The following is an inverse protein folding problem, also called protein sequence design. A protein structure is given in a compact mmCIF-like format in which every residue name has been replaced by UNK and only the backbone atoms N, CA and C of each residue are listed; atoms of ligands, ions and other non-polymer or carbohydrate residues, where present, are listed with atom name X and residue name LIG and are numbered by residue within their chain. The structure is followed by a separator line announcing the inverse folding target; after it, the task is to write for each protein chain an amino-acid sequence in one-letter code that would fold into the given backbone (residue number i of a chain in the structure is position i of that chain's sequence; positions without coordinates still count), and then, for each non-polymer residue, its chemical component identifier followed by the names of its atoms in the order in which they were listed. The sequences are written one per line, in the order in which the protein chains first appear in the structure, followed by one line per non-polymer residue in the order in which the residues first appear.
data_IF_194035300828
#
_entry.id   IF_194035300828
#
_cell.length_a   1.000
_cell.length_b   1.000
_cell.length_c   1.000
_cell.angle_alpha   90.00
_cell.angle_beta   90.00
_cell.angle_gamma   90.00
#
_symmetry.space_group_name_H-M   'P 1'
#
loop_
_entity.id
_entity.type
_entity.pdbx_description
1 polymer ?
#
# COMPACT_ATOMS: atom_id res chain seq x y z
N UNK A 1 5.41 21.62 2.34
CA UNK A 1 5.27 20.86 1.17
C UNK A 1 4.29 19.69 1.63
N UNK A 2 3.14 19.32 1.05
CA UNK A 2 2.19 18.30 1.40
C UNK A 2 2.47 17.43 0.60
N UNK A 3 3.49 16.22 2.02
CA UNK A 3 3.70 15.11 1.54
C UNK A 3 2.31 13.67 1.14
N UNK A 4 1.63 13.95 0.03
CA UNK A 4 0.45 12.99 -0.36
C UNK A 4 0.88 11.84 -0.45
N UNK A 5 0.60 10.81 0.98
CA UNK A 5 1.02 9.56 1.51
C UNK A 5 0.13 8.95 0.17
N UNK A 6 0.47 8.70 -0.87
CA UNK A 6 -0.56 7.25 -1.54
C UNK A 6 -0.21 5.59 -1.01
N UNK A 7 -0.80 5.09 -0.44
CA UNK A 7 -1.08 3.63 -0.18
C UNK A 7 -0.94 2.79 -1.12
N UNK A 8 0.13 2.17 -1.19
CA UNK A 8 0.30 0.85 -1.97
C UNK A 8 -0.13 -0.32 -1.03
N UNK A 9 -1.45 -0.92 -0.82
CA UNK A 9 -2.38 -1.69 -0.65
C UNK A 9 -2.54 -2.75 -1.53
N UNK A 10 -1.80 -3.90 -1.65
CA UNK A 10 -1.75 -5.04 -2.60
C UNK A 10 -3.07 -6.19 -2.19
N UNK A 11 -4.16 -6.03 -2.42
CA UNK A 11 -4.96 -7.23 -2.21
C UNK A 11 -4.87 -7.98 -3.22
N UNK A 12 -3.65 -8.99 -2.65
CA UNK A 12 -4.01 -10.47 -3.02
C UNK A 12 -5.10 -11.20 -2.54
N UNK A 13 -6.34 -11.83 -3.81
CA UNK A 13 -7.39 -12.04 -3.29
C UNK A 13 -7.40 -12.83 -2.08
N UNK A 14 -8.09 -13.03 -0.95
CA UNK A 14 -8.93 -13.35 0.09
C UNK A 14 -10.16 -12.90 0.38
N UNK A 15 -11.07 -13.90 -0.02
CA UNK A 15 -12.43 -12.61 0.71
C UNK A 15 -12.53 -13.73 1.90
N UNK A 16 -12.19 -12.56 2.87
CA UNK A 16 -12.88 -12.96 4.43
C UNK A 16 -12.76 -11.47 4.58
N UNK A 17 -13.61 -10.55 4.88
CA UNK A 17 -14.01 -9.55 5.58
C UNK A 17 -13.92 -9.24 6.71
N UNK A 18 -12.65 -10.06 7.84
CA UNK A 18 -12.53 -10.29 9.16
C UNK A 18 -10.87 -10.87 9.02
N UNK A 19 -9.97 -10.77 8.29
CA UNK A 19 -8.28 -11.10 7.91
C UNK A 19 -7.44 -10.10 8.10
N UNK A 20 -6.57 -10.56 8.88
CA UNK A 20 -5.46 -10.09 9.62
C UNK A 20 -5.00 -9.41 8.20
N UNK A 21 -4.22 -8.43 7.55
CA UNK A 21 -3.27 -8.49 5.94
C UNK A 21 -2.21 -7.46 6.35
N UNK A 22 -1.03 -8.17 6.18
CA UNK A 22 0.23 -7.11 6.38
C UNK A 22 0.57 -7.01 4.27
N UNK A 23 0.78 -5.43 4.15
CA UNK A 23 1.26 -4.89 2.79
C UNK A 23 1.91 -4.01 2.71
N UNK A 24 2.85 -4.46 1.69
CA UNK A 24 4.08 -3.47 1.23
C UNK A 24 3.71 -2.31 0.62
N UNK A 25 4.25 -1.43 1.33
CA UNK A 25 4.36 0.04 1.13
C UNK A 25 5.35 0.08 0.48
N UNK A 26 5.57 0.24 -1.38
CA UNK A 26 6.97 0.42 -2.28
C UNK A 26 6.79 2.13 -2.35
N UNK A 27 5.61 2.99 -2.35
CA UNK A 27 6.01 4.26 -1.96
C UNK A 27 7.12 5.34 -1.91
N UNK A 28 8.24 4.79 -1.62
CA UNK A 28 9.82 5.00 -1.07
C UNK A 28 10.47 5.01 -1.98
N UNK A 29 12.18 5.67 -2.17
CA UNK A 29 12.96 4.90 -2.85
C UNK A 29 13.24 4.35 -2.09
N UNK A 30 13.60 2.69 -2.78
CA UNK A 30 13.81 1.81 -2.96
C UNK A 30 14.18 0.79 -1.29
N UNK A 31 14.74 1.67 -0.30
CA UNK A 31 14.86 1.60 1.15
C UNK A 31 14.42 1.63 2.08
N UNK A 32 13.14 2.40 2.15
CA UNK A 32 12.94 2.52 3.07
C UNK A 32 11.17 1.82 2.71
N UNK A 33 10.80 0.82 2.79
CA UNK A 33 9.96 -0.64 2.69
C UNK A 33 8.92 -0.24 4.07
N UNK A 34 7.82 0.17 3.57
CA UNK A 34 6.73 0.08 5.30
C UNK A 34 5.92 -0.96 4.86
N UNK A 35 5.40 -1.63 6.36
CA UNK A 35 5.04 -2.86 6.22
C UNK A 35 3.13 -2.24 7.10
N UNK A 36 2.72 -2.44 6.43
CA UNK A 36 1.09 -1.97 7.15
C UNK A 36 0.46 -3.29 7.69
N UNK A 37 0.10 -3.62 8.79
CA UNK A 37 -0.38 -4.37 9.38
C UNK A 37 -1.73 -3.95 9.77
N UNK A 38 -3.00 -4.58 9.24
CA UNK A 38 -4.17 -4.08 8.95
C UNK A 38 -4.91 -5.85 10.31
N UNK A 39 -5.57 -4.84 10.97
CA UNK A 39 -6.00 -5.79 12.22
C UNK A 39 -7.60 -4.78 12.71
N UNK A 40 -8.72 -5.51 12.51
CA UNK A 40 -10.19 -4.81 13.20
C UNK A 40 -10.41 -3.58 12.54
N UNK A 41 -10.28 -3.09 11.15
CA UNK A 41 -10.23 -1.89 10.22
C UNK A 41 -9.17 -0.78 10.56
N UNK A 42 -7.99 -1.33 11.49
CA UNK A 42 -7.07 -0.58 11.64
C UNK A 42 -5.80 -0.44 10.90
N UNK A 43 -5.30 0.27 10.68
CA UNK A 43 -3.80 0.06 9.67
C UNK A 43 -2.82 0.61 10.22
N UNK A 44 -2.04 -0.01 11.12
CA UNK A 44 -0.55 0.27 11.75
C UNK A 44 0.42 0.16 10.85
N UNK A 45 1.07 1.36 10.29
CA UNK A 45 2.40 1.47 9.50
C UNK A 45 3.99 1.23 10.30
N UNK A 46 4.73 0.54 9.68
CA UNK A 46 5.46 0.20 10.39
C UNK A 46 6.85 0.43 8.92
N UNK A 47 8.03 0.88 9.49
CA UNK A 47 9.05 0.95 8.34
C UNK A 47 9.80 -0.04 8.51
N UNK A 48 10.79 -0.55 7.65
CA UNK A 48 11.85 -1.45 7.65
C UNK A 48 12.58 -1.90 8.83
N UNK A 49 12.49 -0.72 10.09
CA UNK A 49 13.92 -1.05 10.70
C UNK A 49 12.46 -1.20 12.54
N UNK A 50 11.06 -1.18 12.13
CA UNK A 50 10.54 -1.36 13.09
C UNK A 50 9.78 -0.27 13.67
N UNK A 51 10.16 0.45 13.04
CA UNK A 51 9.51 2.16 13.47
C UNK A 51 8.40 2.53 13.10
N UNK A 52 7.07 3.07 14.06
CA UNK A 52 6.06 2.83 13.37
C UNK A 52 5.98 4.85 12.84
N UNK A 53 5.04 4.42 11.98
CA UNK A 53 4.63 5.82 10.99
C UNK A 53 3.74 6.20 11.72
N UNK A 54 3.18 7.86 11.89
CA UNK A 54 3.00 8.77 12.35
C UNK A 54 1.29 8.24 11.82
N UNK A 55 0.93 7.50 11.24
CA UNK A 55 -0.96 8.09 10.65
C UNK A 55 -1.71 6.89 11.49
N UNK A 56 -2.31 7.57 12.63
CA UNK A 56 -3.18 6.80 13.74
C UNK A 56 -4.22 7.45 13.35
N UNK A 57 -4.77 8.68 12.73
CA UNK A 57 -6.00 9.00 12.71
C UNK A 57 -6.94 9.46 13.74
N UNK A 58 -8.15 9.90 14.08
CA UNK A 58 -8.43 10.35 15.26
C UNK A 58 -8.98 9.09 15.91
N UNK A 59 -7.86 7.85 16.01
CA UNK A 59 -8.07 6.89 16.53
C UNK A 59 -8.01 7.24 18.47
N UNK A 60 -8.75 6.67 19.65
CA UNK A 60 -7.55 6.57 21.08
C UNK A 60 -6.09 6.05 20.87
N UNK A 61 -5.48 6.44 21.69
CA UNK A 61 -4.10 6.10 21.93
C UNK A 61 -4.05 5.81 23.26
N UNK A 62 -2.48 5.47 23.69
CA UNK A 62 -1.75 5.46 24.52
C UNK A 62 -0.84 4.99 24.40
N UNK A 63 0.27 5.90 25.51
CA UNK A 63 1.34 6.67 25.40
C UNK A 63 1.99 5.22 26.62
N UNK A 64 3.42 4.66 26.31
CA UNK A 64 4.24 4.16 27.42
C UNK A 64 4.75 5.08 28.27
N UNK A 65 5.88 5.26 29.13
CA UNK A 65 5.99 5.80 30.23
C UNK A 65 7.91 6.94 29.07
N UNK A 66 7.51 6.21 28.31
CA UNK A 66 8.70 7.14 27.08
C UNK A 66 8.26 7.81 26.31
N UNK A 67 6.62 8.00 26.09
CA UNK A 67 5.69 8.68 25.02
C UNK A 67 5.99 8.00 23.98
N UNK A 68 5.86 7.02 23.59
CA UNK A 68 5.62 5.62 22.58
C UNK A 68 4.23 5.60 22.50
N UNK A 69 4.02 5.27 21.35
CA UNK A 69 2.22 4.37 21.15
C UNK A 69 2.54 3.08 21.82
N UNK A 70 1.98 2.96 22.81
CA UNK A 70 1.53 1.42 22.99
C UNK A 70 0.07 0.96 22.95
N UNK A 71 -0.70 1.65 22.39
CA UNK A 71 -2.00 1.15 22.57
C UNK A 71 -2.89 2.34 21.38
N UNK A 72 -3.33 1.74 20.26
CA UNK A 72 -4.42 1.91 18.85
C UNK A 72 -5.58 1.69 19.27
N UNK A 73 -7.14 2.11 19.88
CA UNK A 73 -7.87 1.94 20.08
C UNK A 73 -8.22 -0.06 20.48
N UNK A 74 -7.29 -0.21 21.65
CA UNK A 74 -7.18 -1.75 21.93
C UNK A 74 -6.33 -2.24 21.76
N UNK A 75 -5.60 -1.70 20.64
CA UNK A 75 -4.24 -2.92 19.36
C UNK A 75 -3.49 -2.51 20.17
N UNK A 76 -2.38 -3.52 21.37
CA UNK A 76 -1.31 -2.97 22.09
C UNK A 76 -0.03 -3.43 20.81
N UNK A 77 0.50 -2.57 21.05
CA UNK A 77 1.79 -2.40 20.79
C UNK A 77 2.89 -2.07 21.85
N UNK A 78 3.79 -3.12 21.62
CA UNK A 78 5.19 -3.11 22.07
C UNK A 78 6.52 -3.19 21.55
N UNK A 79 7.11 -2.33 22.18
CA UNK A 79 8.80 -2.53 21.84
C UNK A 79 9.76 -3.36 22.04
N UNK A 80 10.83 -3.84 21.79
CA UNK A 80 12.34 -4.22 22.02
C UNK A 80 12.85 -3.34 22.69
N UNK A 81 14.23 -3.55 23.21
CA UNK A 81 15.36 -2.82 24.14
C UNK A 81 15.65 -1.83 23.06
N UNK A 82 15.76 -2.20 21.71
CA UNK A 82 16.54 -1.00 20.89
C UNK A 82 15.33 0.12 20.41
N UNK A 83 14.49 0.19 21.33
CA UNK A 83 12.84 0.89 20.53
C UNK A 83 12.26 0.09 19.22
N UNK A 84 12.32 -0.77 18.61
CA UNK A 84 12.12 -1.04 17.33
C UNK A 84 10.79 -2.28 18.00
N UNK A 85 8.95 -1.69 17.39
CA UNK A 85 8.14 -2.68 17.24
C UNK A 85 8.47 -3.94 17.19
N UNK A 86 8.10 -4.83 18.44
CA UNK A 86 8.27 -6.18 18.39
C UNK A 86 6.83 -6.99 18.39
N UNK A 87 5.84 -6.37 18.69
CA UNK A 87 4.69 -6.64 18.73
C UNK A 87 3.01 -5.90 18.46
N UNK A 88 2.40 -6.38 17.66
CA UNK A 88 1.27 -5.25 17.41
C UNK A 88 -0.02 -6.22 17.64
N UNK A 89 -0.94 -6.66 18.29
CA UNK A 89 -1.43 -7.03 18.91
C UNK A 89 -0.85 -8.54 19.26
N UNK A 90 -1.30 -9.44 18.42
CA UNK A 90 -0.71 -10.72 18.45
C UNK A 90 0.17 -11.30 17.30
N UNK A 91 0.46 -10.15 16.21
CA UNK A 91 1.75 -10.60 15.42
C UNK A 91 2.92 -9.70 15.97
N UNK A 92 3.83 -10.75 16.62
CA UNK A 92 5.54 -10.80 16.65
C UNK A 92 6.05 -10.11 15.69
N UNK A 93 6.63 -9.06 15.43
CA UNK A 93 7.88 -9.08 14.69
C UNK A 93 9.39 -9.38 15.20
N UNK A 94 9.71 -10.03 13.61
CA UNK A 94 10.92 -10.19 13.87
C UNK A 94 11.99 -9.68 13.02
N UNK A 95 13.12 -9.41 13.30
CA UNK A 95 14.33 -8.70 12.82
C UNK A 95 15.47 -9.67 12.12
N UNK A 96 16.02 -9.38 10.91
CA UNK A 96 17.33 -10.06 10.33
C UNK A 96 18.48 -9.55 11.24
N UNK A 97 19.66 -9.84 10.80
CA UNK A 97 20.83 -9.29 11.40
C UNK A 97 20.74 -8.23 10.70
N UNK A 98 20.54 -7.32 9.84
CA UNK A 98 20.86 -5.92 9.13
C UNK A 98 19.34 -5.57 9.90
N UNK A 99 18.80 -5.69 11.37
CA UNK A 99 17.83 -5.02 11.95
C UNK A 99 16.70 -4.56 11.12
N UNK A 100 16.40 -5.43 9.72
CA UNK A 100 15.16 -5.51 8.83
C UNK A 100 14.29 -6.37 9.01
N UNK A 101 13.09 -5.70 9.40
CA UNK A 101 11.88 -6.97 9.47
C UNK A 101 11.62 -8.25 8.59
N UNK A 102 12.01 -9.16 9.53
CA UNK A 102 12.10 -10.31 8.56
C UNK A 102 11.16 -10.77 8.56
N UNK A 103 10.38 -10.79 9.73
CA UNK A 103 8.58 -11.57 9.74
C UNK A 103 7.51 -10.58 10.86
N UNK A 104 6.33 -10.48 10.14
CA UNK A 104 5.30 -10.18 10.97
C UNK A 104 4.40 -11.41 11.14
N UNK A 105 3.96 -11.50 12.13
CA UNK A 105 2.82 -13.13 12.45
C UNK A 105 3.45 -14.16 12.09
N UNK A 106 2.69 -14.75 11.06
CA UNK A 106 3.33 -15.73 10.02
C UNK A 106 3.84 -15.70 8.74
N UNK A 107 3.55 -14.50 8.44
CA UNK A 107 4.25 -14.16 7.27
C UNK A 107 5.54 -13.42 7.15
N UNK A 108 6.52 -14.28 6.16
CA UNK A 108 8.52 -14.18 6.46
C UNK A 108 8.53 -13.02 5.30
N UNK A 109 9.42 -11.99 5.66
CA UNK A 109 9.18 -11.37 4.29
C UNK A 109 11.05 -11.73 3.90
N UNK A 110 11.12 -11.65 2.77
CA UNK A 110 12.81 -12.03 1.85
C UNK A 110 13.06 -11.02 1.43
N UNK A 111 14.56 -10.33 1.44
CA UNK A 111 15.41 -9.30 0.50
C UNK A 111 16.28 -9.70 -0.96
N UNK A 112 16.03 -9.07 -1.43
CA UNK A 112 17.23 -9.23 -2.44
C UNK A 112 18.56 -9.20 -2.19
N UNK A 113 19.49 -9.25 -2.77
CA UNK A 113 20.70 -8.64 -2.84
C UNK A 113 20.67 -7.08 -2.79
N UNK A 114 20.24 -6.45 -3.41
CA UNK A 114 20.03 -5.31 -3.35
C UNK A 114 18.64 -4.43 -2.41
N UNK A 115 18.60 -5.04 -1.37
CA UNK A 115 17.68 -4.82 -0.50
C UNK A 115 16.29 -4.95 -0.71
N UNK A 116 15.82 -4.94 -1.87
CA UNK A 116 14.18 -4.87 -2.54
C UNK A 116 13.83 -6.25 -1.59
N UNK A 117 12.24 -6.25 -1.11
CA UNK A 117 11.92 -6.85 -0.75
C UNK A 117 11.42 -8.12 -1.94
N UNK A 118 11.74 -9.35 -2.56
CA UNK A 118 11.47 -10.22 -3.14
C UNK A 118 10.34 -11.28 -2.32
N UNK A 119 10.00 -10.54 -1.58
CA UNK A 119 8.86 -12.23 -1.15
C UNK A 119 8.59 -11.64 0.41
N UNK A 120 6.79 -11.96 0.25
CA UNK A 120 6.04 -11.69 1.50
C UNK A 120 5.23 -12.56 1.60
N UNK A 121 5.24 -13.76 2.56
CA UNK A 121 4.59 -14.86 3.23
C UNK A 121 4.75 -15.54 1.38
N UNK A 122 3.90 -16.21 1.11
CA UNK A 122 3.86 -16.72 -0.41
C UNK A 122 4.06 -16.10 -1.30
N UNK A 123 3.82 -15.03 -1.06
CA UNK A 123 3.41 -13.71 -2.73
C UNK A 123 5.06 -13.48 -2.84
N UNK A 124 5.82 -13.82 -4.28
CA UNK A 124 6.93 -13.57 -4.60
C UNK A 124 6.98 -11.52 -5.50
N UNK A 125 7.81 -10.52 -5.07
CA UNK A 125 7.96 -9.87 -6.23
C UNK A 125 8.83 -9.47 -6.63
N UNK A 126 8.83 -9.88 -8.01
CA UNK A 126 9.80 -9.84 -8.99
C UNK A 126 10.02 -8.76 -9.52
N UNK A 127 11.44 -8.07 -10.29
CA UNK A 127 11.97 -6.70 -10.52
C UNK A 127 12.29 -6.86 -12.23
N UNK A 128 12.33 -6.06 -13.01
CA UNK A 128 13.17 -5.87 -14.20
C UNK A 128 14.63 -5.41 -13.85
N UNK A 129 15.04 -4.79 -15.10
CA UNK A 129 16.33 -4.49 -15.48
C UNK A 129 16.19 -3.20 -15.07
N UNK A 130 15.47 -2.28 -15.39
CA UNK A 130 15.11 -0.84 -14.48
C UNK A 130 14.72 -0.96 -13.18
N UNK A 131 14.58 -1.93 -12.25
CA UNK A 131 14.29 -2.07 -10.44
C UNK A 131 13.10 -1.35 -10.85
N UNK A 132 11.77 -1.71 -11.80
CA UNK A 132 10.53 -1.60 -11.34
C UNK A 132 9.71 -3.07 -11.14
N UNK A 133 8.54 -3.03 -10.57
CA UNK A 133 7.94 -3.83 -10.44
C UNK A 133 7.45 -5.04 -11.59
N UNK A 134 7.89 -6.21 -11.69
CA UNK A 134 7.20 -7.05 -13.02
C UNK A 134 6.20 -8.06 -12.37
N UNK A 135 6.16 -8.26 -11.30
CA UNK A 135 5.18 -8.94 -10.56
C UNK A 135 5.38 -9.54 -9.42
N UNK A 136 3.63 -9.59 -9.32
CA UNK A 136 3.34 -9.70 -7.69
C UNK A 136 2.63 -10.96 -7.89
N UNK A 137 2.89 -12.00 -7.32
CA UNK A 137 2.32 -13.24 -6.69
C UNK A 137 2.07 -13.74 -8.41
N UNK A 138 1.09 -13.95 -8.89
CA UNK A 138 0.62 -14.51 -10.19
C UNK A 138 0.08 -13.35 -10.85
N UNK A 139 0.31 -12.12 -10.74
CA UNK A 139 0.02 -10.80 -11.25
C UNK A 139 1.57 -9.85 -12.03
N UNK A 140 1.33 -9.69 -13.20
CA UNK A 140 2.49 -9.24 -14.18
C UNK A 140 1.84 -7.89 -14.19
N UNK A 141 3.31 -7.20 -14.36
CA UNK A 141 3.12 -5.70 -14.61
C UNK A 141 3.84 -5.18 -15.70
N UNK A 142 2.97 -5.44 -16.47
CA UNK A 142 3.49 -4.72 -18.09
C UNK A 142 3.38 -3.16 -17.96
N UNK A 143 4.40 -2.52 -18.77
CA UNK A 143 5.08 -0.94 -19.12
C UNK A 143 4.82 -0.82 -20.40
N UNK A 144 4.25 0.24 -20.54
CA UNK A 144 4.51 0.96 -22.08
C UNK A 144 6.07 1.20 -22.24
N UNK A 145 5.97 2.06 -23.63
CA UNK A 145 7.43 2.81 -24.02
C UNK A 145 7.44 4.15 -23.32
N UNK A 146 6.47 4.67 -22.60
CA UNK A 146 6.55 5.95 -21.76
C UNK A 146 6.58 5.59 -20.15
N UNK A 147 7.25 4.21 -19.89
CA UNK A 147 7.40 3.29 -18.71
C UNK A 147 6.16 3.61 -17.47
N UNK A 148 5.06 3.76 -18.35
CA UNK A 148 3.84 3.68 -17.66
C UNK A 148 3.14 1.96 -17.68
N UNK A 149 2.26 2.05 -16.51
CA UNK A 149 1.25 1.26 -16.29
C UNK A 149 0.61 0.58 -17.60
N UNK A 150 0.77 -0.49 -18.63
CA UNK A 150 -0.27 -0.70 -19.30
C UNK A 150 -0.80 -2.08 -19.06
N UNK A 151 -0.44 -2.83 -18.34
CA UNK A 151 -1.30 -4.29 -17.48
C UNK A 151 -1.11 -4.38 -16.00
N UNK A 152 -1.92 -4.69 -15.24
CA UNK A 152 -1.69 -5.53 -14.42
C UNK A 152 -2.73 -6.97 -14.54
N UNK A 153 -1.74 -7.94 -14.42
CA UNK A 153 -2.97 -9.17 -14.08
C UNK A 153 -3.60 -9.46 -15.73
N UNK A 154 -4.98 -9.20 -15.78
CA UNK A 154 -5.80 -9.54 -17.04
C UNK A 154 -5.94 -8.26 -17.00
N UNK A 155 -6.43 -7.26 -16.34
CA UNK A 155 -6.46 -5.62 -16.42
C UNK A 155 -5.50 -4.92 -17.15
N UNK A 156 -6.07 -4.27 -18.40
CA UNK A 156 -5.24 -3.39 -19.70
C UNK A 156 -5.65 -1.76 -19.24
N UNK A 157 -4.82 -1.26 -19.33
CA UNK A 157 -4.88 0.53 -18.73
C UNK A 157 -4.83 0.88 -19.71
N UNK A 158 -5.54 2.12 -20.24
CA UNK A 158 -5.67 2.80 -21.69
C UNK A 158 -5.54 4.40 -20.53
N UNK A 159 -4.60 4.95 -21.47
CA UNK A 159 -4.54 6.46 -21.02
C UNK A 159 -4.95 7.90 -21.93
N UNK A 160 -5.72 8.55 -21.99
CA UNK A 160 -6.30 9.33 -22.81
C UNK A 160 -4.74 10.76 -22.89
N UNK A 161 -4.83 11.57 -23.93
CA UNK A 161 -4.01 12.55 -24.38
C UNK A 161 -3.10 13.34 -23.58
N UNK A 162 -3.85 13.34 -22.28
CA UNK A 162 -3.02 14.05 -20.94
C UNK A 162 -2.55 13.09 -20.14
N UNK A 163 -2.01 12.26 -20.50
CA UNK A 163 -1.76 10.98 -19.40
C UNK A 163 -2.57 9.89 -18.55
N UNK A 164 -3.66 10.53 -18.22
CA UNK A 164 -4.24 10.18 -17.36
C UNK A 164 -5.04 8.78 -17.37
N UNK A 165 -5.16 7.68 -16.67
CA UNK A 165 -5.99 6.61 -17.51
C UNK A 165 -7.22 7.16 -17.19
N UNK A 166 -7.61 6.76 -18.54
CA UNK A 166 -9.10 6.93 -18.94
C UNK A 166 -9.79 5.53 -18.86
N UNK A 167 -9.16 4.30 -18.56
CA UNK A 167 -9.76 2.77 -18.85
C UNK A 167 -8.94 2.04 -17.88
N UNK A 168 -9.67 1.12 -17.27
CA UNK A 168 -8.84 -0.17 -16.49
C UNK A 168 -9.75 -1.51 -16.86
N UNK A 169 -9.38 -2.76 -17.50
CA UNK A 169 -9.99 -3.24 -17.97
C UNK A 169 -11.38 -2.99 -18.89
N UNK A 170 -12.31 -3.23 -18.52
CA UNK A 170 -13.56 -2.66 -18.92
C UNK A 170 -14.28 -1.61 -18.42
N UNK A 171 -13.27 -1.11 -17.00
CA UNK A 171 -14.11 0.03 -16.48
C UNK A 171 -13.66 0.97 -16.82
N UNK A 172 -14.29 2.49 -17.04
CA UNK A 172 -13.78 3.91 -17.61
C UNK A 172 -13.49 4.28 -16.63
N UNK A 173 -12.69 5.43 -16.50
CA UNK A 173 -12.22 6.22 -15.66
C UNK A 173 -13.10 7.51 -16.51
N UNK A 174 -13.56 8.87 -15.45
CA UNK A 174 -14.17 9.80 -15.90
C UNK A 174 -13.63 11.01 -14.77
N UNK A 175 -13.53 11.89 -15.51
CA UNK A 175 -12.86 12.98 -14.98
C UNK A 175 -13.85 14.37 -14.43
N UNK A 176 -13.81 14.87 -13.66
CA UNK A 176 -14.40 16.61 -13.84
C UNK A 176 -13.74 17.60 -14.32
N UNK A 177 -14.08 18.72 -14.59
CA UNK A 177 -13.32 19.57 -15.30
C UNK A 177 -12.16 19.97 -14.12
N UNK A 178 -12.12 19.62 -13.11
CA UNK A 178 -10.76 20.19 -12.33
C UNK A 178 -9.90 19.15 -12.46
N UNK A 179 -9.78 17.86 -13.11
CA UNK A 179 -9.30 16.78 -13.38
C UNK A 179 -9.46 15.72 -12.33
N UNK A 180 -10.66 15.56 -11.27
CA UNK A 180 -10.88 14.97 -10.15
C UNK A 180 -11.35 13.93 -10.24
N UNK A 181 -11.31 12.64 -10.41
CA UNK A 181 -12.11 11.66 -10.79
C UNK A 181 -13.75 11.46 -10.38
N UNK A 182 -14.19 11.86 -11.01
CA UNK A 182 -16.12 11.54 -11.04
C UNK A 182 -16.26 10.11 -10.69
N UNK A 183 -16.24 9.33 -11.63
CA UNK A 183 -16.27 7.91 -11.16
C UNK A 183 -15.24 6.56 -12.46
N UNK A 184 -15.61 5.62 -11.40
CA UNK A 184 -14.72 4.90 -12.20
C UNK A 184 -15.74 3.37 -12.42
N UNK A 185 -16.04 2.91 -13.46
CA UNK A 185 -17.04 1.79 -13.91
C UNK A 185 -18.03 2.37 -13.67
N UNK A 186 -18.75 1.59 -12.58
CA UNK A 186 -19.98 1.83 -12.43
C UNK A 186 -20.34 2.42 -11.21
N UNK A 187 -19.17 3.28 -10.50
CA UNK A 187 -19.04 4.06 -9.11
C UNK A 187 -18.90 5.17 -9.26
N UNK A 188 -19.85 6.07 -8.86
CA UNK A 188 -19.53 7.40 -8.54
C UNK A 188 -18.44 7.70 -7.26
N UNK A 189 -18.10 8.76 -7.33
CA UNK A 189 -17.62 9.45 -6.38
C UNK A 189 -17.75 11.34 -6.29
N UNK A 190 -18.33 11.80 -5.06
CA UNK A 190 -18.82 12.92 -5.02
C UNK A 190 -17.93 13.51 -3.98
N UNK A 191 -17.87 14.66 -3.97
CA UNK A 191 -16.73 15.79 -3.15
C UNK A 191 -17.98 16.82 -2.66
N UNK A 192 -17.24 17.17 -1.52
CA UNK A 192 -18.10 18.22 -0.99
C UNK A 192 -17.37 19.47 -1.51
N UNK A 193 -17.77 20.97 -1.28
CA UNK A 193 -18.08 22.19 -1.64
C UNK A 193 -16.17 22.76 -1.77
N UNK A 194 -15.68 21.85 -0.96
CA UNK A 194 -13.92 22.48 -0.39
C UNK A 194 -13.40 21.46 -1.35
N UNK A 195 -14.08 20.40 -2.07
CA UNK A 195 -13.35 19.19 -2.92
C UNK A 195 -12.92 18.08 -2.26
N UNK A 196 -12.97 17.68 -0.96
CA UNK A 196 -12.77 16.93 0.05
C UNK A 196 -13.84 15.27 -0.67
N UNK A 197 -13.27 14.43 -1.00
CA UNK A 197 -14.47 13.07 -1.39
C UNK A 197 -15.19 12.48 0.10
N UNK A 198 -16.27 12.64 -0.06
CA UNK A 198 -17.53 12.28 0.77
C UNK A 198 -17.64 10.93 0.75
N UNK A 199 -18.36 10.19 -0.04
CA UNK A 199 -18.68 9.08 -0.65
C UNK A 199 -17.99 8.40 -1.77
N UNK A 200 -18.05 6.70 -1.44
CA UNK A 200 -18.05 5.94 -2.41
C UNK A 200 -18.80 5.18 -2.03
N UNK A 201 -20.03 5.13 -3.07
CA UNK A 201 -20.94 4.01 -2.73
C UNK A 201 -21.03 2.95 -3.27
N UNK A 202 -20.98 2.26 -2.34
CA UNK A 202 -21.08 0.71 -2.09
C UNK A 202 -19.89 0.18 -2.59
N UNK A 203 -18.59 -0.11 -2.72
CA UNK A 203 -17.82 -0.75 -3.49
C UNK A 203 -16.96 -1.67 -2.41
N UNK A 204 -17.00 -2.96 -2.85
CA UNK A 204 -15.13 -3.58 -2.34
C UNK A 204 -14.73 -2.83 -3.33
N UNK A 205 -13.65 -2.30 -2.53
CA UNK A 205 -12.53 -1.17 -2.48
C UNK A 205 -11.66 -1.43 -3.73
N UNK A 206 -11.81 -2.41 -4.44
CA UNK A 206 -10.39 -3.25 -5.29
C UNK A 206 -10.76 -2.26 -6.50
N UNK A 207 -11.33 -1.54 -7.28
CA UNK A 207 -11.19 -0.52 -8.69
C UNK A 207 -10.36 0.61 -7.72
N UNK A 208 -10.72 1.52 -6.94
CA UNK A 208 -10.37 2.76 -6.97
C UNK A 208 -8.99 2.79 -5.96
N UNK A 209 -8.60 1.43 -5.87
CA UNK A 209 -7.17 0.96 -4.86
C UNK A 209 -6.43 0.61 -5.80
N UNK A 210 -7.04 0.29 -7.11
CA UNK A 210 -5.89 -0.59 -8.90
C UNK A 210 -6.09 0.98 -9.32
N UNK A 211 -6.74 1.57 -9.33
CA UNK A 211 -6.72 3.05 -10.13
C UNK A 211 -4.99 3.74 -9.27
N UNK A 212 -5.00 3.73 -7.95
CA UNK A 212 -4.42 4.43 -7.00
C UNK A 212 -3.11 3.67 -7.35
N UNK A 213 -2.87 2.49 -6.71
CA UNK A 213 -1.69 1.68 -7.41
C UNK A 213 -0.78 2.22 -8.82
N UNK A 214 -1.95 2.08 -9.91
CA UNK A 214 -1.18 2.43 -11.26
C UNK A 214 -0.67 4.13 -11.53
N UNK A 215 -1.39 4.96 -10.25
CA UNK A 215 -0.70 5.97 -10.80
C UNK A 215 0.69 6.01 -9.50
N UNK A 216 0.91 5.14 -8.56
CA UNK A 216 2.03 5.25 -8.03
C UNK A 216 3.07 4.58 -8.52
N UNK A 217 2.70 3.30 -9.60
CA UNK A 217 3.88 2.65 -10.64
C UNK A 217 4.21 3.88 -11.50
N UNK A 218 3.40 4.95 -11.99
CA UNK A 218 3.99 5.36 -13.07
C UNK A 218 4.35 6.85 -12.81
N UNK A 219 4.18 7.24 -11.53
CA UNK A 219 4.84 8.55 -10.41
C UNK A 219 6.36 8.37 -10.63
N UNK A 220 6.80 6.56 -9.81
CA UNK A 220 7.87 6.41 -9.79
C UNK A 220 8.97 6.12 -10.71
N UNK A 221 8.20 5.99 -12.45
CA UNK A 221 8.80 5.94 -13.20
C UNK A 221 9.05 6.68 -14.30
N UNK A 222 8.39 7.63 -13.78
CA UNK A 222 8.74 9.52 -14.18
C UNK A 222 9.79 10.02 -14.65
N UNK A 223 11.03 9.38 -14.00
CA UNK A 223 12.37 9.90 -14.02
C UNK A 223 13.28 9.42 -15.34
#
# INVERSE_FOLDING_TARGET
MKTILFLFSFFIFSGAVYSQAIKLDLSGNDKNHVFIVQKDGLNVRLDSKGGLQNDIGDKPVKRDLNGRLSDIDGLVIDYDINGRVRQIGDDRIDYDINDRVRQIGNKRIDYDINNRVRQIGDDRVDYDINNRVRQIGDDQVDYDINNRVRQIGDKRIDYDINNRVRQIGDDRVDYDINGRIRQIGDKRIDYDINGQMREISDLGDNLLLLYKTIQSFNNKNAH
#
